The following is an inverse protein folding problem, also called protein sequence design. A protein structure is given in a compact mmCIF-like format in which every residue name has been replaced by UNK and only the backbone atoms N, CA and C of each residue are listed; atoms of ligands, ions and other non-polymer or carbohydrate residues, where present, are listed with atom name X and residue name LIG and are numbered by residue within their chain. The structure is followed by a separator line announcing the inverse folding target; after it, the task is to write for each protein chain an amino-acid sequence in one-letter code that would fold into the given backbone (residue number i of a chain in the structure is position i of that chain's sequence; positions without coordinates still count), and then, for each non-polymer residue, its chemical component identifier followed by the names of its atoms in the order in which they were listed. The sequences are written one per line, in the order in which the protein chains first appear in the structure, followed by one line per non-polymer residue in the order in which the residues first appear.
data_IF_075256930035
#
_entry.id   IF_075256930035
#
_cell.length_a   1.000
_cell.length_b   1.000
_cell.length_c   1.000
_cell.angle_alpha   90.00
_cell.angle_beta   90.00
_cell.angle_gamma   90.00
#
_symmetry.space_group_name_H-M   'P 1'
#
loop_
_entity.id
_entity.type
_entity.pdbx_description
1 polymer ?
#
# COMPACT_ATOMS: atom_id res chain seq x y z
N UNK A 1 -26.09 20.70 -19.52
CA UNK A 1 -24.92 21.05 -18.54
C UNK A 1 -24.10 19.52 -17.59
N UNK A 2 -23.21 18.94 -18.70
CA UNK A 2 -22.46 17.88 -17.79
C UNK A 2 -21.77 19.01 -17.04
N UNK A 3 -21.76 18.51 -15.10
CA UNK A 3 -20.77 18.61 -14.61
C UNK A 3 -19.56 18.03 -14.29
N UNK A 4 -18.53 19.44 -13.98
CA UNK A 4 -17.12 18.84 -14.26
C UNK A 4 -17.20 17.86 -12.91
N UNK A 5 -16.46 16.64 -13.51
CA UNK A 5 -15.64 16.37 -12.88
C UNK A 5 -15.31 16.33 -11.78
N UNK A 6 -15.23 16.51 -10.32
CA UNK A 6 -14.48 17.40 -9.62
C UNK A 6 -13.39 16.06 -9.51
N UNK A 7 -12.33 15.69 -10.53
CA UNK A 7 -11.44 15.03 -10.40
C UNK A 7 -10.77 15.14 -9.01
N UNK A 8 -11.19 14.51 -8.26
CA UNK A 8 -10.19 14.21 -7.08
C UNK A 8 -9.11 13.78 -6.77
N UNK A 9 -8.37 15.03 -6.98
CA UNK A 9 -6.47 14.86 -6.62
C UNK A 9 -6.05 14.04 -5.46
N UNK A 10 -5.75 12.62 -6.01
CA UNK A 10 -4.82 12.02 -4.42
C UNK A 10 -3.58 12.36 -5.06
N UNK A 11 -3.13 12.61 -4.07
CA UNK A 11 -1.85 13.15 -3.14
C UNK A 11 -1.17 11.98 -2.98
N UNK A 12 0.21 10.88 -2.98
CA UNK A 12 0.70 9.89 -2.62
C UNK A 12 1.30 10.49 -1.28
N UNK A 13 2.09 9.29 -0.14
CA UNK A 13 2.50 9.83 1.21
C UNK A 13 3.82 9.08 1.06
N UNK A 14 4.83 9.04 1.02
CA UNK A 14 5.71 8.57 0.83
C UNK A 14 6.11 8.04 2.31
N UNK A 15 6.45 6.06 2.79
CA UNK A 15 6.28 5.84 3.35
C UNK A 15 7.69 5.16 3.95
N UNK A 16 8.20 5.67 5.43
CA UNK A 16 9.19 4.74 5.95
C UNK A 16 9.16 3.63 6.29
N UNK A 17 10.22 2.79 6.32
CA UNK A 17 10.23 1.15 6.36
C UNK A 17 11.11 1.19 7.10
N UNK A 18 11.16 0.61 8.30
CA UNK A 18 12.45 0.40 9.27
C UNK A 18 13.13 -1.02 8.72
N UNK A 19 14.64 -1.10 8.45
CA UNK A 19 15.27 -1.52 7.69
C UNK A 19 15.84 -3.17 8.06
N UNK A 20 15.01 -3.06 9.20
CA UNK A 20 14.92 -4.45 9.83
C UNK A 20 14.48 -5.56 8.95
N UNK A 21 14.12 -5.42 8.01
CA UNK A 21 12.98 -6.42 7.01
C UNK A 21 13.90 -6.59 5.84
N UNK A 22 14.90 -6.43 5.98
CA UNK A 22 15.86 -6.78 4.90
C UNK A 22 16.65 -8.23 5.28
N UNK A 23 15.93 -9.29 5.79
CA UNK A 23 16.44 -10.63 5.33
C UNK A 23 16.78 -11.11 3.58
N UNK A 24 17.66 -10.36 3.56
CA UNK A 24 18.45 -10.76 2.28
C UNK A 24 19.03 -12.37 2.82
N UNK A 25 18.69 -12.96 1.51
CA UNK A 25 19.22 -14.66 1.52
C UNK A 25 20.69 -13.91 1.09
N UNK A 26 20.84 -14.94 2.76
CA UNK A 26 22.55 -15.29 2.71
C UNK A 26 22.57 -16.51 1.61
N UNK A 27 23.31 -16.09 0.02
CA UNK A 27 23.87 -17.23 -0.46
C UNK A 27 25.01 -17.66 0.12
N UNK A 28 25.40 -19.20 0.50
CA UNK A 28 26.47 -19.47 0.59
C UNK A 28 27.82 -19.76 -0.30
N UNK A 29 28.86 -18.90 -0.10
CA UNK A 29 30.03 -18.97 -0.64
C UNK A 29 30.49 -20.73 -0.90
N UNK A 30 30.32 -21.20 -2.15
CA UNK A 30 30.99 -22.57 -2.81
C UNK A 30 31.93 -22.29 -3.69
N UNK A 31 32.99 -21.99 -3.16
CA UNK A 31 34.02 -22.10 -4.20
C UNK A 31 34.97 -23.47 -4.64
N UNK A 32 34.57 -23.98 -5.43
CA UNK A 32 35.77 -24.84 -6.22
C UNK A 32 35.10 -25.36 -7.39
N UNK A 33 35.30 -26.04 -8.74
CA UNK A 33 35.85 -26.87 -9.16
C UNK A 33 34.16 -27.58 -10.13
N UNK A 34 34.28 -27.41 -11.59
CA UNK A 34 34.38 -28.36 -12.56
C UNK A 34 32.94 -28.68 -12.97
N UNK A 35 31.90 -28.05 -13.89
CA UNK A 35 30.79 -29.30 -14.49
C UNK A 35 29.59 -29.28 -13.36
N UNK A 36 29.62 -28.33 -12.27
CA UNK A 36 28.28 -27.81 -11.53
C UNK A 36 27.32 -26.67 -11.87
N UNK A 37 26.51 -27.25 -12.40
CA UNK A 37 24.91 -26.01 -12.77
C UNK A 37 24.33 -26.99 -12.25
N UNK A 38 24.17 -26.43 -10.35
CA UNK A 38 23.05 -27.26 -9.81
C UNK A 38 22.03 -26.86 -10.17
N UNK A 39 20.42 -27.48 -9.84
CA UNK A 39 19.16 -27.19 -10.44
C UNK A 39 19.51 -25.81 -9.99
N UNK A 40 19.52 -25.29 -8.32
CA UNK A 40 19.38 -23.77 -7.58
C UNK A 40 19.75 -23.28 -8.86
N UNK A 41 21.38 -23.00 -9.18
CA UNK A 41 21.94 -21.75 -10.09
C UNK A 41 20.79 -21.83 -11.78
N UNK A 42 20.21 -22.97 -11.88
CA UNK A 42 19.56 -23.06 -13.08
C UNK A 42 18.23 -22.22 -12.83
N UNK A 43 17.51 -22.41 -12.00
CA UNK A 43 16.25 -21.92 -10.80
C UNK A 43 16.45 -19.95 -10.77
N UNK A 44 17.68 -19.69 -10.34
CA UNK A 44 18.15 -18.86 -9.66
C UNK A 44 18.08 -18.16 -11.30
N UNK A 45 18.95 -18.38 -12.28
CA UNK A 45 19.39 -17.74 -14.17
C UNK A 45 17.49 -17.60 -14.28
N UNK A 46 16.67 -18.77 -14.24
CA UNK A 46 15.21 -18.89 -14.58
C UNK A 46 14.40 -17.11 -14.14
N UNK A 47 14.68 -16.99 -12.42
CA UNK A 47 13.89 -16.53 -11.95
C UNK A 47 14.10 -15.28 -12.01
N UNK A 48 15.80 -14.82 -12.60
CA UNK A 48 16.40 -13.58 -12.72
C UNK A 48 16.16 -13.10 -14.13
N UNK A 49 15.68 -14.14 -15.12
CA UNK A 49 15.52 -13.79 -16.71
C UNK A 49 14.18 -13.77 -16.92
N UNK A 50 13.16 -13.48 -16.04
CA UNK A 50 11.75 -13.34 -16.56
C UNK A 50 11.13 -11.28 -16.66
N UNK A 51 11.95 -10.97 -17.65
CA UNK A 51 11.51 -9.44 -18.51
C UNK A 51 9.80 -9.71 -18.46
N UNK A 52 9.33 -10.53 -18.12
CA UNK A 52 7.45 -10.47 -18.46
C UNK A 52 7.00 -10.68 -17.27
N UNK A 53 7.58 -10.85 -15.78
CA UNK A 53 7.13 -10.33 -14.72
C UNK A 53 7.01 -8.98 -13.94
N UNK A 54 8.04 -7.81 -14.71
CA UNK A 54 7.78 -6.89 -14.75
C UNK A 54 6.46 -6.30 -15.56
N UNK A 55 6.22 -6.43 -16.63
CA UNK A 55 5.39 -6.32 -17.68
C UNK A 55 3.73 -7.10 -17.07
N UNK A 56 4.01 -7.88 -16.20
CA UNK A 56 2.49 -8.39 -15.90
C UNK A 56 2.49 -7.86 -14.52
N UNK A 57 3.54 -7.46 -13.86
CA UNK A 57 3.87 -6.53 -12.24
C UNK A 57 3.24 -5.33 -12.43
N UNK A 58 3.23 -4.54 -14.18
CA UNK A 58 2.73 -2.99 -14.09
C UNK A 58 1.29 -3.30 -14.44
N UNK A 59 1.20 -4.15 -15.31
CA UNK A 59 -0.40 -4.72 -15.82
C UNK A 59 -1.13 -5.31 -14.65
N UNK A 60 -0.88 -5.96 -13.81
CA UNK A 60 -1.72 -6.03 -12.23
C UNK A 60 -1.53 -4.39 -11.68
N UNK A 61 -0.69 -4.27 -11.51
CA UNK A 61 -0.92 -2.45 -10.83
C UNK A 61 -1.74 -2.07 -11.76
N UNK A 62 -1.99 -2.02 -13.05
CA UNK A 62 -2.88 -1.01 -14.08
C UNK A 62 -3.65 -1.11 -13.75
N UNK A 63 -4.58 -2.85 -13.71
CA UNK A 63 -5.55 -3.35 -13.99
C UNK A 63 -6.36 -2.60 -11.93
N UNK A 64 -5.10 -2.98 -10.96
CA UNK A 64 -5.56 -2.61 -9.56
C UNK A 64 -6.16 -1.17 -9.71
N UNK A 65 -4.88 -0.27 -10.10
CA UNK A 65 -5.43 1.04 -10.29
C UNK A 65 -6.93 1.08 -10.86
N UNK A 66 -7.26 0.71 -12.20
CA UNK A 66 -8.30 0.98 -12.95
C UNK A 66 -9.85 0.42 -11.58
N UNK A 67 -9.20 -0.83 -11.12
CA UNK A 67 -10.33 -1.69 -10.21
C UNK A 67 -10.71 -0.47 -9.26
N UNK A 68 -9.61 0.05 -8.50
CA UNK A 68 -9.93 1.15 -7.45
C UNK A 68 -10.72 1.87 -7.99
N UNK A 69 -10.10 2.81 -9.25
CA UNK A 69 -11.41 4.08 -9.90
C UNK A 69 -12.57 3.78 -10.14
N UNK A 70 -12.86 2.27 -10.46
CA UNK A 70 -14.14 2.14 -10.78
C UNK A 70 -14.80 1.94 -9.26
N UNK A 71 -14.51 0.82 -8.45
CA UNK A 71 -14.66 1.22 -6.93
C UNK A 71 -14.86 2.41 -6.26
N UNK A 72 -14.42 4.01 -6.83
CA UNK A 72 -14.05 4.70 -6.64
C UNK A 72 -15.64 5.40 -6.70
N UNK A 73 -15.29 4.96 -7.97
CA UNK A 73 -16.97 5.85 -8.98
C UNK A 73 -17.99 5.28 -8.20
N UNK A 74 -17.83 3.93 -7.66
CA UNK A 74 -19.19 3.37 -7.40
C UNK A 74 -19.62 3.59 -6.01
N UNK A 75 -18.82 3.91 -5.17
CA UNK A 75 -18.52 4.39 -3.65
C UNK A 75 -18.96 5.60 -3.68
N UNK A 76 -18.53 6.88 -4.78
CA UNK A 76 -19.07 8.37 -5.01
C UNK A 76 -20.63 8.22 -5.16
N UNK A 77 -20.93 7.73 -5.71
CA UNK A 77 -22.17 7.20 -6.42
C UNK A 77 -23.12 6.82 -4.64
N UNK A 78 -22.34 6.72 -3.98
CA UNK A 78 -23.41 5.49 -2.88
C UNK A 78 -23.41 5.84 -1.13
N UNK A 79 -21.90 6.70 -0.96
CA UNK A 79 -22.64 6.98 0.67
C UNK A 79 -20.65 7.73 1.02
N UNK A 80 -21.27 8.68 1.92
CA UNK A 80 -20.18 9.30 2.82
C UNK A 80 -19.07 8.84 3.17
N UNK A 81 -18.11 9.59 2.82
CA UNK A 81 -16.69 8.59 3.35
C UNK A 81 -16.50 8.49 4.74
N UNK A 82 -15.85 7.26 5.39
CA UNK A 82 -16.02 6.33 7.00
C UNK A 82 -15.47 7.44 7.68
N UNK A 83 -16.04 7.65 8.96
CA UNK A 83 -15.19 8.50 9.74
C UNK A 83 -13.66 7.45 10.22
N UNK A 84 -12.75 8.81 10.90
CA UNK A 84 -11.78 7.86 11.39
C UNK A 84 -11.98 6.35 12.49
N UNK A 85 -13.28 7.34 13.40
CA UNK A 85 -13.46 5.87 14.44
C UNK A 85 -13.94 5.11 14.13
N UNK A 86 -14.45 5.02 13.21
CA UNK A 86 -15.42 3.90 12.27
C UNK A 86 -14.64 3.25 11.53
N UNK A 87 -13.53 3.36 11.00
CA UNK A 87 -12.36 3.53 10.10
C UNK A 87 -11.32 2.61 11.15
N UNK A 88 -10.85 2.54 12.36
CA UNK A 88 -10.45 1.99 13.26
C UNK A 88 -10.72 0.81 13.81
N UNK A 89 -12.08 0.96 14.17
CA UNK A 89 -12.80 -0.09 14.40
C UNK A 89 -13.01 -0.89 13.96
N UNK A 90 -13.50 -1.14 12.49
CA UNK A 90 -13.55 -2.04 11.62
C UNK A 90 -12.16 -2.62 11.57
N UNK A 91 -11.15 -2.23 11.32
CA UNK A 91 -9.73 -2.52 11.51
C UNK A 91 -8.89 -2.88 12.56
N UNK A 92 -9.39 -2.40 13.61
CA UNK A 92 -8.53 -2.74 14.71
C UNK A 92 -7.48 -1.98 15.20
N UNK A 93 -7.25 -0.45 14.47
CA UNK A 93 -6.61 0.05 14.54
C UNK A 93 -6.95 1.33 15.87
N UNK A 94 -5.64 1.95 16.43
CA UNK A 94 -5.96 2.88 17.56
C UNK A 94 -5.12 4.22 16.91
N UNK A 95 -5.63 5.51 17.59
CA UNK A 95 -5.22 6.40 17.49
C UNK A 95 -5.00 6.99 18.70
N UNK A 96 -3.38 7.21 19.19
CA UNK A 96 -2.15 7.37 19.84
C UNK A 96 -1.88 8.51 20.04
N UNK A 97 -2.14 9.87 20.65
CA UNK A 97 -1.84 11.42 20.77
C UNK A 97 -2.26 11.72 19.37
N UNK A 98 -1.09 11.55 18.57
CA UNK A 98 -1.83 11.90 16.97
C UNK A 98 -0.99 10.98 16.06
N UNK A 99 -0.56 10.00 16.39
CA UNK A 99 -0.50 8.93 15.29
C UNK A 99 -1.60 7.49 15.58
N UNK A 100 -2.32 7.46 14.04
CA UNK A 100 -3.17 6.55 13.78
C UNK A 100 -1.80 5.12 13.34
N UNK A 101 -2.35 3.80 14.40
CA UNK A 101 -1.75 3.04 13.81
C UNK A 101 -2.95 2.07 13.37
N UNK A 102 -2.22 1.31 12.50
CA UNK A 102 -3.02 0.63 11.54
C UNK A 102 -2.48 -0.89 11.42
N UNK A 103 -3.05 -2.09 12.06
CA UNK A 103 -2.48 -3.38 11.88
C UNK A 103 -2.24 -3.84 10.61
N UNK A 104 -1.80 -4.25 9.91
CA UNK A 104 -1.98 -4.78 8.27
C UNK A 104 -0.91 -5.99 8.06
N UNK A 105 -1.69 -7.26 8.13
CA UNK A 105 -0.91 -8.30 7.92
C UNK A 105 -0.32 -8.78 6.52
N UNK A 106 1.06 -7.75 5.91
CA UNK A 106 1.01 -7.86 4.89
C UNK A 106 2.73 -8.46 4.98
N UNK A 107 2.77 -9.64 4.06
CA UNK A 107 4.34 -9.47 3.23
C UNK A 107 5.36 -9.29 2.73
N UNK A 108 4.47 -7.50 2.59
CA UNK A 108 5.02 -6.48 1.07
C UNK A 108 4.51 -5.60 1.50
N UNK A 109 5.22 -4.74 2.72
CA UNK A 109 5.20 -3.61 3.34
C UNK A 109 5.71 -2.28 2.25
N UNK A 110 6.67 -3.10 1.66
CA UNK A 110 7.38 -1.99 0.34
C UNK A 110 6.04 -1.68 -0.72
N UNK A 111 4.39 -2.26 -0.66
CA UNK A 111 3.56 -2.25 -1.91
C UNK A 111 2.79 -1.69 -1.17
N UNK A 112 2.72 -1.18 0.05
CA UNK A 112 1.45 -0.38 0.78
C UNK A 112 1.98 0.79 0.36
N UNK A 113 0.59 1.73 -0.27
CA UNK A 113 0.42 2.56 -0.72
C UNK A 113 -0.81 3.61 0.22
N UNK A 114 0.01 4.94 0.66
CA UNK A 114 -1.11 5.65 1.52
C UNK A 114 -1.27 6.88 0.68
N UNK A 115 -2.67 7.51 0.26
CA UNK A 115 -2.72 8.29 -0.87
C UNK A 115 -3.86 9.45 0.34
N UNK A 116 -3.80 10.75 -0.07
CA UNK A 116 -4.70 11.74 0.64
C UNK A 116 -5.02 12.84 -0.02
N UNK A 117 -6.24 13.46 0.01
CA UNK A 117 -6.53 13.92 -0.96
C UNK A 117 -7.25 15.23 0.14
N UNK A 118 -8.26 15.64 -0.67
CA UNK A 118 -9.24 17.31 0.28
C UNK A 118 -10.39 16.92 -0.85
N UNK A 119 -11.15 16.39 -0.40
CA UNK A 119 -12.74 16.81 -1.10
C UNK A 119 -14.25 17.27 -0.06
N UNK A 120 -14.46 18.60 -0.91
CA UNK A 120 -15.28 19.35 -0.08
C UNK A 120 -15.11 20.03 1.35
N UNK A 121 -13.85 19.84 1.73
CA UNK A 121 -13.17 20.56 2.52
C UNK A 121 -13.02 19.31 3.71
N UNK A 122 -13.17 18.01 3.47
CA UNK A 122 -13.03 17.03 4.35
C UNK A 122 -11.56 16.29 3.73
N UNK A 123 -10.54 16.34 4.78
CA UNK A 123 -8.83 15.31 4.35
C UNK A 123 -9.46 14.23 4.65
N UNK A 124 -9.29 13.63 3.48
CA UNK A 124 -9.16 12.59 3.21
C UNK A 124 -7.79 11.44 3.23
N UNK A 125 -8.22 9.95 3.62
CA UNK A 125 -7.04 9.47 3.58
C UNK A 125 -7.34 8.19 2.70
N UNK A 126 -6.90 7.31 2.22
CA UNK A 126 -7.17 6.20 1.85
C UNK A 126 -5.54 5.24 1.67
N UNK A 127 -5.80 3.99 2.08
CA UNK A 127 -4.67 3.13 2.39
C UNK A 127 -5.01 1.73 1.30
N UNK A 128 -4.23 1.40 0.45
CA UNK A 128 -4.21 0.57 -0.56
C UNK A 128 -2.75 -0.68 0.43
N UNK A 129 -3.57 -1.59 0.54
CA UNK A 129 -2.33 -3.00 0.92
C UNK A 129 -2.37 -4.28 0.05
N UNK A 130 -1.41 -4.57 -0.88
CA UNK A 130 -1.61 -5.90 -1.34
C UNK A 130 -1.60 -7.34 -0.55
N UNK A 131 -2.64 -8.10 -0.47
CA UNK A 131 -2.63 -9.10 0.36
C UNK A 131 -2.66 -9.96 -1.16
N UNK A 132 -2.57 -11.16 -0.74
CA UNK A 132 -2.48 -12.27 -1.59
C UNK A 132 -3.74 -13.14 -2.03
N UNK A 133 -4.99 -12.20 -1.46
CA UNK A 133 -6.46 -12.51 -1.60
C UNK A 133 -7.23 -11.34 -0.89
N UNK A 134 -7.55 -10.46 -1.82
CA UNK A 134 -8.54 -9.07 -1.46
C UNK A 134 -8.15 -8.04 -0.17
N UNK A 135 -6.60 -7.76 -0.69
CA UNK A 135 -6.07 -6.57 -0.01
C UNK A 135 -7.15 -5.38 0.25
N UNK A 136 -6.67 -4.46 1.67
CA UNK A 136 -7.39 -3.34 1.77
C UNK A 136 -7.27 -2.59 1.10
N UNK A 137 -8.26 -1.93 0.35
CA UNK A 137 -8.43 -0.88 0.17
C UNK A 137 -10.21 0.24 0.82
N UNK A 138 -8.87 1.12 1.56
CA UNK A 138 -10.18 2.06 2.64
C UNK A 138 -9.82 3.55 2.95
N UNK A 139 -10.74 3.84 2.71
CA UNK A 139 -11.12 5.05 2.26
C UNK A 139 -11.48 5.52 3.30
N UNK A 140 -10.80 6.69 4.45
CA UNK A 140 -11.59 7.12 5.78
C UNK A 140 -11.40 8.90 5.72
N UNK A 141 -11.97 10.04 6.56
CA UNK A 141 -12.02 10.78 7.08
C UNK A 141 -11.12 11.14 7.96
N UNK A 142 -10.03 12.11 8.00
CA UNK A 142 -9.60 12.88 9.16
C UNK A 142 -10.15 14.57 9.24
N UNK A 143 -9.75 14.99 10.53
CA UNK A 143 -10.58 15.64 11.04
C UNK A 143 -10.06 17.17 9.89
N UNK A 144 -11.19 17.68 9.75
CA UNK A 144 -11.45 18.82 8.93
C UNK A 144 -9.97 20.01 9.02
N UNK A 145 -9.32 20.11 10.10
CA UNK A 145 -7.90 20.84 10.35
C UNK A 145 -6.72 20.07 10.96
N UNK A 146 -6.94 18.62 10.69
CA UNK A 146 -5.76 17.29 10.32
C UNK A 146 -5.18 16.97 9.08
N UNK A 147 -4.06 17.02 8.71
CA UNK A 147 -3.59 16.53 7.54
C UNK A 147 -2.71 15.21 7.73
N UNK A 148 -2.28 14.32 7.04
CA UNK A 148 -0.93 13.38 7.38
C UNK A 148 0.22 14.02 6.51
N UNK A 149 1.01 14.43 7.84
CA UNK A 149 2.61 14.63 7.68
C UNK A 149 3.49 13.69 7.47
N UNK A 150 3.13 12.52 7.79
CA UNK A 150 3.97 11.23 7.34
C UNK A 150 3.97 10.48 7.47
N UNK A 151 3.97 8.51 7.33
CA UNK A 151 4.06 8.01 7.21
C UNK A 151 5.33 6.69 7.24
N UNK A 152 5.33 5.53 8.51
CA UNK A 152 6.42 4.40 8.37
C UNK A 152 5.38 3.24 8.82
N UNK A 153 6.45 2.18 8.20
CA UNK A 153 6.06 0.86 8.71
C UNK A 153 6.76 0.28 9.85
N UNK A 154 6.21 -0.37 10.68
CA UNK A 154 7.20 -0.45 11.83
C UNK A 154 6.09 -2.07 12.89
N UNK A 155 6.95 -2.97 13.35
CA UNK A 155 6.48 -3.86 13.56
C UNK A 155 5.02 -4.74 13.43
N UNK A 156 4.97 -4.63 12.04
CA UNK A 156 3.42 -4.86 11.77
C UNK A 156 1.88 -3.98 11.29
N UNK A 157 2.32 -2.46 12.04
CA UNK A 157 1.78 -1.33 12.01
C UNK A 157 2.58 -0.81 11.14
N UNK A 158 0.77 0.18 10.42
CA UNK A 158 1.42 1.10 9.34
C UNK A 158 0.78 2.33 10.40
N UNK A 159 1.89 3.18 10.47
CA UNK A 159 2.02 4.38 11.65
C UNK A 159 1.73 5.69 10.58
N UNK A 160 0.44 6.12 10.90
CA UNK A 160 0.38 7.58 10.16
C UNK A 160 0.66 8.69 11.16
N UNK A 161 1.38 9.40 10.93
CA UNK A 161 1.22 11.14 11.50
C UNK A 161 0.50 12.11 11.80
N UNK A 162 -0.59 12.20 12.22
CA UNK A 162 -1.42 13.54 12.39
C UNK A 162 -0.59 14.75 12.65
N UNK A 163 -0.61 16.16 11.77
CA UNK A 163 -0.43 17.47 12.17
C UNK A 163 -2.13 18.36 12.30
#
# INVERSE_FOLDING_TARGET
MFGTDDNMEWTRLELSIEDDLNKQKIIPDISSTGLDVTAEMMHDSFLTNLPHLDEVKISHMSMMSEISDAIESDKFLSRENKSLDLFLKGIGGTLEESKIRVPLTTKFPTEIIVETSIDRGDNLVRILSPEIFGGIIETFKIGNNQKISGGKWADNYLELQLE
#
